data_IF_947643510466
#
_entry.id   IF_947643510466
#
_cell.length_a   1.000
_cell.length_b   1.000
_cell.length_c   1.000
_cell.angle_alpha   90.00
_cell.angle_beta   90.00
_cell.angle_gamma   90.00
#
_symmetry.space_group_name_H-M   'P 1'
#
loop_
_entity.id
_entity.type
_entity.pdbx_description
1 polymer ?
#
# COMPACT_ATOMS: atom_id res chain seq x y z
N UNK A 1 -11.69 -19.86 5.76
CA UNK A 1 -11.77 -18.13 6.45
C UNK A 1 -13.27 -17.75 5.78
N UNK A 2 -14.10 -16.98 6.35
CA UNK A 2 -15.54 -16.23 5.87
C UNK A 2 -14.91 -15.20 4.69
N UNK A 3 -15.66 -16.08 3.48
CA UNK A 3 -15.17 -14.66 2.16
C UNK A 3 -15.44 -13.20 2.67
N UNK A 4 -16.08 -12.99 3.20
CA UNK A 4 -16.49 -11.42 4.21
C UNK A 4 -15.15 -11.14 4.58
N UNK A 5 -14.33 -11.90 5.27
CA UNK A 5 -13.25 -11.38 5.85
C UNK A 5 -11.98 -11.31 4.83
N UNK A 6 -12.15 -12.22 4.22
CA UNK A 6 -11.10 -12.11 2.58
C UNK A 6 -11.05 -10.72 2.23
N UNK A 7 -12.41 -10.82 1.49
CA UNK A 7 -12.66 -9.12 0.95
C UNK A 7 -12.17 -8.30 1.10
N UNK A 8 -12.88 -8.03 2.81
CA UNK A 8 -12.92 -6.86 3.70
C UNK A 8 -10.55 -6.95 3.61
N UNK A 9 -10.25 -7.61 3.83
CA UNK A 9 -8.46 -7.54 4.08
C UNK A 9 -8.30 -6.95 2.56
N UNK A 10 -8.75 -7.76 1.67
CA UNK A 10 -8.33 -7.04 0.06
C UNK A 10 -8.31 -5.35 -0.17
N UNK A 11 -9.97 -4.97 0.40
CA UNK A 11 -10.33 -3.93 0.62
C UNK A 11 -9.01 -2.84 1.28
N UNK A 12 -8.87 -2.91 2.42
CA UNK A 12 -7.84 -2.63 3.42
C UNK A 12 -6.53 -2.57 2.89
N UNK A 13 -6.03 -3.43 1.65
CA UNK A 13 -5.21 -3.60 1.59
C UNK A 13 -4.60 -2.54 0.48
N UNK A 14 -5.85 -2.29 -0.73
CA UNK A 14 -6.01 -1.37 -1.73
C UNK A 14 -6.24 -0.15 -0.99
N UNK A 15 -6.61 0.09 0.22
CA UNK A 15 -6.64 1.53 0.09
C UNK A 15 -5.40 2.09 1.37
N UNK A 16 -4.79 1.28 2.17
CA UNK A 16 -3.25 1.29 2.75
C UNK A 16 -2.37 1.18 1.36
N UNK A 17 -2.26 0.87 0.01
CA UNK A 17 -1.16 0.78 -0.87
C UNK A 17 -2.16 2.70 -1.49
N UNK A 18 -2.97 2.81 -1.71
CA UNK A 18 -3.37 4.50 -2.32
C UNK A 18 -2.87 4.96 -1.21
N UNK A 19 -2.69 4.79 0.13
CA UNK A 19 -2.55 6.11 0.98
C UNK A 19 -1.28 6.22 1.09
N UNK A 20 -0.14 4.85 1.10
CA UNK A 20 1.05 5.20 0.64
C UNK A 20 1.81 5.57 -0.68
N UNK A 21 0.72 5.54 -1.96
CA UNK A 21 1.04 6.04 -3.24
C UNK A 21 0.92 7.50 -2.89
N UNK A 22 -0.14 7.65 -2.35
CA UNK A 22 -0.20 9.08 -2.38
C UNK A 22 0.89 10.19 -1.37
N UNK A 23 1.11 9.59 -0.48
CA UNK A 23 2.62 9.80 0.31
C UNK A 23 3.66 10.23 -0.21
N UNK A 24 3.72 9.43 -1.35
CA UNK A 24 5.03 9.38 -1.94
C UNK A 24 5.11 10.17 -3.36
N UNK A 25 3.21 10.49 -3.70
CA UNK A 25 3.59 11.08 -4.78
C UNK A 25 3.92 12.77 -4.29
N UNK A 26 3.23 13.12 -2.83
CA UNK A 26 3.25 13.93 -2.70
C UNK A 26 4.92 14.69 -1.96
N UNK A 27 5.50 13.85 -1.29
CA UNK A 27 6.75 13.82 -0.22
C UNK A 27 8.23 13.19 -0.94
N UNK A 28 7.71 11.95 -1.91
CA UNK A 28 8.55 11.85 -2.96
C UNK A 28 9.64 12.64 -3.90
N UNK A 29 11.02 12.66 -4.66
CA UNK A 29 11.21 13.20 -5.47
C UNK A 29 11.84 15.02 -4.84
N UNK A 30 11.27 15.34 -3.75
CA UNK A 30 11.17 16.33 -3.64
C UNK A 30 12.87 16.71 -3.04
N UNK A 31 13.73 17.24 -4.07
CA UNK A 31 14.89 17.72 -3.39
C UNK A 31 14.75 18.92 -3.01
N UNK A 32 14.44 19.36 -2.00
CA UNK A 32 14.39 20.39 -1.76
C UNK A 32 15.55 21.71 -2.51
N UNK A 33 14.58 22.81 -2.79
CA UNK A 33 15.49 24.06 -3.17
C UNK A 33 15.78 24.75 -1.55
N UNK A 34 16.94 24.99 -1.63
CA UNK A 34 17.41 25.10 -0.53
C UNK A 34 17.02 27.03 0.48
N UNK A 35 16.41 26.98 -0.71
CA UNK A 35 15.49 28.73 -0.41
C UNK A 35 13.36 28.52 -0.36
N UNK A 36 13.36 27.10 -0.14
CA UNK A 36 12.03 27.15 -0.35
C UNK A 36 11.39 26.66 1.53
N UNK A 37 11.33 27.75 2.20
CA UNK A 37 11.13 27.44 4.02
C UNK A 37 9.94 27.20 3.88
N UNK A 38 9.44 26.07 3.31
CA UNK A 38 8.21 25.03 4.07
C UNK A 38 8.90 23.89 4.47
N UNK A 39 8.28 24.03 5.80
CA UNK A 39 9.17 22.84 6.63
C UNK A 39 8.60 21.92 6.52
N UNK A 40 8.60 20.95 5.60
CA UNK A 40 8.53 19.30 5.65
C UNK A 40 9.41 18.79 5.01
N UNK A 41 10.27 18.35 6.16
CA UNK A 41 11.48 17.66 5.86
C UNK A 41 10.80 16.38 4.93
N UNK A 42 11.11 15.82 3.39
CA UNK A 42 10.89 15.47 2.48
C UNK A 42 11.46 13.97 2.91
N UNK A 43 10.60 13.16 2.74
CA UNK A 43 10.79 11.95 2.82
C UNK A 43 12.16 11.52 1.99
N UNK A 44 13.73 10.74 2.91
CA UNK A 44 14.83 10.84 2.43
C UNK A 44 14.59 9.39 1.56
N UNK A 45 15.38 9.12 0.43
CA UNK A 45 15.53 7.81 -0.33
C UNK A 45 15.42 6.42 0.56
N UNK A 46 15.71 6.65 1.88
CA UNK A 46 15.45 5.28 2.33
C UNK A 46 14.05 5.28 2.89
N UNK A 47 13.31 6.14 2.96
CA UNK A 47 11.94 6.48 3.75
C UNK A 47 11.13 5.94 2.50
N UNK A 48 11.65 6.81 0.90
CA UNK A 48 10.97 6.45 -0.26
C UNK A 48 11.17 4.68 -0.38
N UNK A 49 12.21 4.22 -0.53
CA UNK A 49 12.47 2.99 -0.15
C UNK A 49 11.78 1.92 0.29
N UNK A 50 11.54 2.31 1.84
CA UNK A 50 10.50 1.77 2.45
C UNK A 50 9.17 1.70 2.39
N UNK A 51 8.93 3.24 1.91
CA UNK A 51 7.09 2.87 1.35
C UNK A 51 6.81 2.35 0.18
N UNK A 52 7.81 2.20 -0.83
CA UNK A 52 7.93 1.54 -2.04
C UNK A 52 7.89 -0.24 -1.71
N UNK A 53 8.71 -0.56 -0.77
CA UNK A 53 8.92 -1.94 -0.54
C UNK A 53 7.21 -2.01 0.86
N UNK A 54 6.83 -1.25 1.28
CA UNK A 54 5.62 -1.48 1.79
C UNK A 54 4.40 -1.86 1.11
N UNK A 55 4.24 -1.51 0.10
CA UNK A 55 3.27 -0.94 -1.06
C UNK A 55 3.70 -2.67 -1.44
N UNK A 56 4.74 -3.08 -1.93
CA UNK A 56 4.81 -4.48 -2.76
C UNK A 56 4.73 -5.29 -1.81
N UNK A 57 4.98 -5.15 -0.26
CA UNK A 57 4.70 -6.44 0.44
C UNK A 57 3.07 -6.60 0.74
N UNK A 58 2.43 -5.35 0.86
CA UNK A 58 0.50 -5.20 1.22
C UNK A 58 -0.02 -5.64 -0.42
N UNK A 59 0.35 -5.83 -1.64
CA UNK A 59 0.39 -5.99 -2.61
C UNK A 59 0.19 -7.61 -3.27
N UNK A 60 1.48 -8.05 -2.78
CA UNK A 60 1.53 -9.58 -2.75
C UNK A 60 0.80 -10.78 -1.73
N UNK A 61 0.60 -9.62 -0.33
CA UNK A 61 -0.59 -9.98 0.36
C UNK A 61 -2.38 -9.81 -0.15
N UNK A 62 -2.68 -8.87 -0.62
CA UNK A 62 -3.57 -8.66 -1.75
C UNK A 62 -4.39 -9.55 -2.30
N UNK A 63 -3.15 -9.90 -3.41
CA UNK A 63 -2.98 -10.99 -4.46
C UNK A 63 -3.31 -12.73 -3.90
N UNK A 64 -2.67 -12.65 -2.72
CA UNK A 64 -2.49 -14.26 -2.18
C UNK A 64 -4.23 -14.10 -1.84
N UNK A 65 -4.76 -13.06 -0.90
CA UNK A 65 -6.16 -13.27 -0.67
C UNK A 65 -7.52 -13.16 -1.52
N UNK A 66 -6.92 -12.20 -2.64
CA UNK A 66 -7.61 -12.64 -4.11
C UNK A 66 -7.40 -14.02 -4.51
N UNK A 67 -6.38 -14.54 -4.54
CA UNK A 67 -6.29 -15.68 -5.52
C UNK A 67 -6.99 -16.84 -4.39
N UNK A 68 -7.25 -16.73 -3.19
CA UNK A 68 -7.59 -17.44 -2.22
C UNK A 68 -9.12 -17.66 -2.54
N UNK A 69 -9.77 -16.41 -2.56
CA UNK A 69 -11.20 -15.80 -3.43
C UNK A 69 -11.72 -16.64 -4.16
N UNK A 70 -10.90 -16.59 -5.27
CA UNK A 70 -10.92 -16.68 -6.39
C UNK A 70 -11.09 -18.23 -6.94
N UNK A 71 -10.46 -18.73 -6.04
CA UNK A 71 -10.40 -20.70 -5.92
C UNK A 71 -10.89 -20.89 -4.91
N UNK A 72 -12.00 -20.46 -4.19
CA UNK A 72 -12.62 -21.17 -3.42
C UNK A 72 -13.87 -21.66 -4.45
N UNK A 73 -14.51 -22.75 -4.51
CA UNK A 73 -15.55 -22.98 -4.80
C UNK A 73 -16.72 -22.95 -4.05
N UNK A 74 -16.93 -22.34 -3.32
CA UNK A 74 -18.15 -21.94 -2.44
C UNK A 74 -19.43 -23.10 -2.02
N UNK A 75 -19.05 -23.97 -2.15
CA UNK A 75 -19.83 -25.32 -1.43
C UNK A 75 -20.01 -25.30 -0.11
N UNK A 76 -21.21 -24.89 -0.18
CA UNK A 76 -21.25 -25.16 1.39
C UNK A 76 -21.38 -26.64 2.30
N UNK A 77 -20.61 -26.71 3.06
CA UNK A 77 -21.52 -28.09 3.99
C UNK A 77 -22.26 -28.34 4.32
#
# INVERSE_FOLDING_TARGET
>A
MNHQTIAKRIEESLDAIGILAEVLLKNGGRKGDPEDVDTSDPIDDRGESGIQSAISIIACLAHRDFCELATDPGIPE
#
